data_IF_543223846491
#
_entry.id   IF_543223846491
#
_cell.length_a   1.000
_cell.length_b   1.000
_cell.length_c   1.000
_cell.angle_alpha   90.00
_cell.angle_beta   90.00
_cell.angle_gamma   90.00
#
_symmetry.space_group_name_H-M   'P 1'
#
loop_
_entity.id
_entity.type
_entity.pdbx_description
1 polymer ?
#
# COMPACT_ATOMS: atom_id res chain seq x y z
N UNK A 1 -2.50 -8.71 -16.33
CA UNK A 1 -3.48 -9.44 -14.99
C UNK A 1 -2.91 -8.18 -13.85
N UNK A 2 -3.08 -7.50 -12.87
CA UNK A 2 -2.81 -7.08 -12.12
C UNK A 2 -3.54 -7.39 -10.79
N UNK A 3 -3.55 -8.44 -10.13
CA UNK A 3 -4.14 -8.75 -8.83
C UNK A 3 -3.51 -7.96 -7.46
N UNK A 4 -4.13 -7.30 -6.72
CA UNK A 4 -3.64 -6.67 -5.85
C UNK A 4 -3.54 -7.24 -4.30
N UNK A 5 -3.29 -7.10 -3.22
CA UNK A 5 -3.23 -7.12 -2.08
C UNK A 5 -4.23 -6.59 -1.31
N UNK A 6 -5.23 -7.39 -0.52
CA UNK A 6 -5.70 -6.42 -0.08
C UNK A 6 -5.71 -5.30 0.81
N UNK A 7 -4.05 -5.56 1.16
CA UNK A 7 -3.45 -4.19 1.65
C UNK A 7 -2.64 -2.93 0.92
N UNK A 8 -2.68 -3.47 -0.53
CA UNK A 8 -2.48 -2.91 -1.36
C UNK A 8 -3.95 -1.62 -2.29
N UNK A 9 -4.86 -2.62 -1.63
CA UNK A 9 -6.36 -1.96 -1.86
C UNK A 9 -6.89 -0.88 -1.09
N UNK A 10 -6.31 -1.03 0.37
CA UNK A 10 -6.95 -0.62 1.78
C UNK A 10 -5.70 0.39 1.30
N UNK A 11 -4.30 0.82 0.82
CA UNK A 11 -3.52 1.98 0.76
C UNK A 11 -4.19 2.77 -0.35
N UNK A 12 -4.60 2.67 -1.53
CA UNK A 12 -5.63 2.99 -2.63
C UNK A 12 -6.57 4.15 -1.57
N UNK A 13 -7.45 3.52 -1.50
CA UNK A 13 -8.57 3.89 -0.75
C UNK A 13 -8.48 4.38 0.22
N UNK A 14 -7.41 4.47 1.14
CA UNK A 14 -6.99 5.30 2.11
C UNK A 14 -6.24 6.80 1.33
N UNK A 15 -5.67 6.84 0.05
CA UNK A 15 -4.98 7.72 -0.45
C UNK A 15 -6.15 8.48 -1.03
N UNK A 16 -7.41 8.11 -1.40
CA UNK A 16 -8.74 8.57 -2.30
C UNK A 16 -9.31 9.18 -1.11
N UNK A 17 -9.14 9.22 0.49
CA UNK A 17 -9.90 9.84 1.19
C UNK A 17 -10.98 9.30 2.09
N UNK A 18 -10.74 7.43 1.90
CA UNK A 18 -11.87 6.71 2.72
C UNK A 18 -11.03 6.24 4.30
N UNK A 19 -11.69 6.47 5.48
CA UNK A 19 -10.84 6.44 6.92
C UNK A 19 -11.82 5.90 7.28
N UNK A 20 -11.27 4.92 8.58
CA UNK A 20 -11.78 4.24 9.61
C UNK A 20 -13.02 3.22 9.24
N UNK A 21 -14.35 2.86 9.44
CA UNK A 21 -15.37 2.12 8.89
C UNK A 21 -15.58 2.43 7.25
N UNK A 22 -15.50 3.52 6.86
CA UNK A 22 -15.86 3.40 5.11
C UNK A 22 -14.85 2.41 4.38
N UNK A 23 -13.30 3.27 5.29
CA UNK A 23 -12.00 2.47 4.47
C UNK A 23 -12.04 1.05 4.78
N UNK A 24 -12.75 0.09 5.66
CA UNK A 24 -12.86 -1.18 5.88
C UNK A 24 -13.96 -1.70 4.81
N UNK A 25 -14.94 -0.95 4.73
CA UNK A 25 -16.01 -1.03 3.83
C UNK A 25 -15.77 -0.84 2.41
N UNK A 26 -14.88 0.22 2.03
CA UNK A 26 -14.55 0.16 0.75
C UNK A 26 -13.62 -1.20 0.29
N UNK A 27 -12.83 -1.36 1.34
CA UNK A 27 -11.99 -2.37 0.86
C UNK A 27 -13.17 -3.71 0.78
N UNK A 28 -14.07 -4.13 1.52
CA UNK A 28 -14.86 -5.26 1.80
C UNK A 28 -15.44 -5.30 0.21
N UNK A 29 -15.94 -4.27 -0.15
CA UNK A 29 -16.51 -4.02 -1.37
C UNK A 29 -15.55 -4.21 -2.60
N UNK A 30 -14.26 -3.98 -2.91
CA UNK A 30 -13.72 -4.40 -3.92
C UNK A 30 -13.03 -5.81 -3.97
N UNK A 31 -13.09 -6.48 -2.74
CA UNK A 31 -13.01 -7.77 -2.70
C UNK A 31 -14.45 -8.57 -3.48
N UNK A 32 -15.43 -7.93 -2.86
CA UNK A 32 -16.69 -8.40 -3.82
C UNK A 32 -17.02 -8.63 -5.18
N UNK A 33 -16.65 -7.09 -5.39
CA UNK A 33 -16.65 -7.05 -6.84
C UNK A 33 -15.56 -7.26 -7.98
N UNK A 34 -14.28 -7.13 -7.37
CA UNK A 34 -13.79 -7.77 -8.42
C UNK A 34 -12.56 -8.88 -7.52
N UNK A 35 -12.50 -9.39 -6.70
CA UNK A 35 -11.49 -10.09 -5.87
C UNK A 35 -10.33 -9.23 -6.17
N UNK A 36 -9.93 -7.99 -5.66
CA UNK A 36 -8.71 -6.92 -5.87
C UNK A 36 -8.13 -7.01 -7.47
N UNK A 37 -8.91 -7.55 -8.48
CA UNK A 37 -8.54 -7.50 -9.63
C UNK A 37 -8.52 -6.00 -10.14
N UNK A 38 -7.52 -5.35 -10.12
CA UNK A 38 -7.23 -3.87 -10.73
C UNK A 38 -7.69 -3.89 -12.49
N UNK A 39 -7.88 -4.70 -12.77
CA UNK A 39 -8.43 -5.09 -14.74
C UNK A 39 -9.47 -5.75 -14.48
N UNK A 40 -10.19 -6.04 -13.57
CA UNK A 40 -11.37 -6.48 -13.87
C UNK A 40 -12.73 -5.54 -14.72
N UNK A 41 -13.49 -6.17 -15.67
CA UNK A 41 -14.36 -6.01 -16.53
C UNK A 41 -15.67 -6.71 -16.00
N UNK A 42 -16.91 -6.58 -15.93
CA UNK A 42 -17.71 -7.13 -16.21
C UNK A 42 -18.04 -7.37 -17.47
N UNK A 43 -18.83 -8.94 -17.32
CA UNK A 43 -19.33 -9.60 -18.68
C UNK A 43 -19.79 -8.65 -19.74
N UNK A 44 -20.88 -7.85 -19.38
CA UNK A 44 -21.50 -6.31 -20.06
C UNK A 44 -20.26 -5.40 -20.41
N UNK A 45 -19.28 -5.67 -19.82
CA UNK A 45 -18.17 -4.52 -20.64
C UNK A 45 -18.98 -2.84 -19.95
N UNK A 46 -19.19 -2.86 -18.91
CA UNK A 46 -20.03 -1.78 -18.60
C UNK A 46 -19.43 -1.08 -16.58
N UNK A 47 -18.63 -1.82 -16.14
CA UNK A 47 -18.29 -1.65 -15.17
C UNK A 47 -16.43 -2.24 -14.89
N UNK A 48 -16.03 -1.32 -13.98
CA UNK A 48 -14.64 -1.68 -14.55
C UNK A 48 -13.73 -1.25 -13.44
N UNK A 49 -12.84 -2.20 -13.12
CA UNK A 49 -11.41 -2.32 -11.71
C UNK A 49 -12.22 -2.56 -10.46
N UNK A 50 -11.39 -2.58 -9.71
CA UNK A 50 -11.65 -2.70 -8.64
C UNK A 50 -12.89 -2.85 -7.68
N UNK A 51 -13.27 -1.40 -7.87
CA UNK A 51 -14.36 -0.97 -7.40
C UNK A 51 -15.80 -1.21 -8.49
N UNK A 52 -15.69 -1.79 -9.26
CA UNK A 52 -16.81 -2.26 -10.68
C UNK A 52 -17.38 -1.08 -11.08
N UNK A 53 -16.64 0.23 -11.28
CA UNK A 53 -17.35 1.25 -11.71
C UNK A 53 -17.66 1.89 -12.68
N UNK A 54 -19.01 1.96 -13.11
CA UNK A 54 -19.69 2.17 -14.22
C UNK A 54 -18.89 3.05 -15.27
N UNK A 55 -19.27 2.72 -16.55
CA UNK A 55 -19.13 3.66 -18.00
C UNK A 55 -19.00 4.89 -17.71
N UNK A 56 -20.31 5.00 -17.19
CA UNK A 56 -21.07 6.46 -16.90
C UNK A 56 -20.40 7.23 -16.29
N UNK A 57 -19.59 7.15 -15.37
CA UNK A 57 -18.75 7.51 -14.35
C UNK A 57 -17.19 8.09 -14.95
N UNK A 58 -16.88 7.29 -16.73
CA UNK A 58 -15.49 7.68 -16.70
C UNK A 58 -15.32 8.62 -17.35
N UNK A 59 -16.27 9.49 -17.84
CA UNK A 59 -15.81 10.85 -18.63
C UNK A 59 -15.07 10.39 -19.79
N UNK A 60 -14.48 11.40 -20.04
CA UNK A 60 -13.55 11.54 -21.36
C UNK A 60 -12.18 10.43 -21.33
N UNK A 61 -11.40 9.78 -20.04
CA UNK A 61 -10.64 9.28 -19.75
C UNK A 61 -10.70 7.73 -19.45
N UNK A 62 -11.05 6.57 -20.78
CA UNK A 62 -11.09 5.40 -20.31
C UNK A 62 -10.45 4.42 -19.53
N UNK A 63 -9.33 4.83 -19.85
CA UNK A 63 -8.07 3.90 -19.10
C UNK A 63 -8.20 3.99 -17.17
N UNK A 64 -8.60 5.21 -17.10
CA UNK A 64 -8.62 6.07 -15.51
C UNK A 64 -8.90 5.02 -14.77
N UNK A 65 -10.26 4.28 -15.31
CA UNK A 65 -10.94 3.24 -14.25
C UNK A 65 -9.80 1.66 -13.83
N UNK A 66 -8.93 1.67 -14.95
CA UNK A 66 -8.00 0.18 -14.37
C UNK A 66 -6.95 0.98 -13.84
N UNK A 67 -6.86 2.31 -13.52
CA UNK A 67 -5.73 2.95 -12.39
C UNK A 67 -6.05 2.68 -11.06
N UNK A 68 -5.64 1.83 -10.19
CA UNK A 68 -6.31 1.24 -8.73
C UNK A 68 -6.45 2.95 -7.69
N UNK A 69 -5.72 3.87 -8.21
CA UNK A 69 -5.50 5.12 -7.05
C UNK A 69 -7.11 5.94 -7.57
N UNK A 70 -7.23 6.02 -9.17
CA UNK A 70 -8.26 6.86 -9.90
C UNK A 70 -9.76 6.11 -9.53
N UNK A 71 -9.85 4.70 -9.67
CA UNK A 71 -10.51 3.82 -9.48
C UNK A 71 -11.04 3.77 -8.03
N UNK A 72 -10.32 3.99 -7.16
CA UNK A 72 -10.63 4.19 -5.81
C UNK A 72 -11.15 5.92 -5.29
N UNK A 73 -10.75 7.25 -6.36
CA UNK A 73 -11.14 8.26 -6.07
C UNK A 73 -12.58 8.45 -6.56
N UNK A 74 -12.67 7.91 -7.74
CA UNK A 74 -14.48 7.63 -8.11
C UNK A 74 -15.30 6.61 -7.04
N UNK A 75 -14.73 5.55 -6.26
CA UNK A 75 -15.49 4.93 -5.45
C UNK A 75 -15.69 6.00 -4.33
N UNK A 76 -14.82 6.78 -3.76
CA UNK A 76 -15.02 8.28 -2.99
C UNK A 76 -16.07 8.71 -2.95
N UNK A 77 -15.62 9.25 -4.81
CA UNK A 77 -16.97 10.15 -4.74
C UNK A 77 -18.58 10.25 -5.14
N UNK A 78 -18.55 9.12 -5.63
CA UNK A 78 -19.89 7.92 -5.60
C UNK A 78 -20.45 7.43 -4.15
N UNK A 79 -19.49 7.34 -3.71
CA UNK A 79 -20.37 6.50 -1.99
C UNK A 79 -20.25 8.27 -1.31
N UNK A 80 -20.39 9.50 -1.77
CA UNK A 80 -20.25 10.60 -0.69
C UNK A 80 -19.30 10.46 -0.13
N UNK A 81 -18.28 10.33 -0.10
CA UNK A 81 -16.84 10.32 1.00
C UNK A 81 -17.35 9.05 1.72
N UNK A 82 -17.58 8.06 1.42
CA UNK A 82 -18.09 6.64 1.93
C UNK A 82 -19.10 6.80 2.80
N UNK A 83 -20.35 7.75 2.95
CA UNK A 83 -21.60 8.07 3.68
C UNK A 83 -22.71 7.03 2.86
N UNK A 84 -22.70 7.01 1.55
CA UNK A 84 -23.66 5.89 0.86
C UNK A 84 -23.13 4.82 -0.15
N UNK A 85 -23.44 4.08 0.26
CA UNK A 85 -22.90 3.08 -0.87
C UNK A 85 -24.24 1.85 -1.25
N UNK A 86 -25.18 2.97 -1.39
CA UNK A 86 -26.59 2.32 -2.00
C UNK A 86 -25.88 2.00 -4.10
N UNK A 87 -24.75 2.49 -4.25
CA UNK A 87 -24.78 2.09 -6.16
C UNK A 87 -23.90 0.86 -5.77
N UNK A 88 -23.66 0.19 -5.02
CA UNK A 88 -23.03 -1.28 -4.82
C UNK A 88 -24.14 -2.34 -4.20
N UNK A 89 -24.17 -2.96 -5.18
CA UNK A 89 -25.22 -4.41 -5.32
C UNK A 89 -24.39 -4.95 -4.10
N UNK A 90 -23.44 -5.40 -4.53
CA UNK A 90 -22.64 -5.97 -3.18
C UNK A 90 -22.95 -5.58 -2.05
N UNK A 91 -23.49 -4.23 -1.36
CA UNK A 91 -23.45 -3.60 0.11
C UNK A 91 -24.98 -3.94 -0.19
N UNK A 92 -25.94 -3.75 -0.79
CA UNK A 92 -27.50 -3.54 -1.07
C UNK A 92 -27.74 -5.50 -0.31
N UNK A 93 -27.15 -6.23 -0.87
CA UNK A 93 -27.22 -7.72 -0.81
C UNK A 93 -26.15 -8.36 0.53
N UNK A 94 -25.50 -7.25 0.87
CA UNK A 94 -25.27 -7.56 1.93
C UNK A 94 -23.40 -8.94 1.57
N UNK A 95 -23.21 -9.15 0.52
CA UNK A 95 -22.01 -9.74 0.19
C UNK A 95 -20.96 -9.40 0.74
N UNK A 96 -20.35 -8.45 0.79
CA UNK A 96 -19.25 -7.82 0.96
C UNK A 96 -18.88 -8.10 2.35
N UNK A 97 -19.72 -8.44 3.45
CA UNK A 97 -19.86 -8.86 4.89
C UNK A 97 -18.88 -9.88 4.65
N UNK A 98 -18.64 -10.97 3.88
CA UNK A 98 -17.48 -12.19 3.55
C UNK A 98 -16.20 -12.00 4.15
N UNK A 99 -16.07 -10.60 3.31
CA UNK A 99 -14.77 -9.91 3.58
C UNK A 99 -14.48 -9.04 4.62
N UNK A 100 -15.70 -8.62 5.31
CA UNK A 100 -14.98 -7.61 6.44
C UNK A 100 -13.60 -7.76 7.41
N UNK A 101 -13.65 -9.11 7.67
CA UNK A 101 -12.20 -10.00 8.62
C UNK A 101 -10.97 -9.88 7.60
N UNK A 102 -10.76 -9.66 6.26
CA UNK A 102 -9.02 -9.41 5.22
C UNK A 102 -9.42 -7.95 5.47
N UNK A 103 -10.49 -7.25 5.37
CA UNK A 103 -10.34 -5.26 4.84
C UNK A 103 -9.99 -4.90 6.58
N UNK A 104 -11.05 -5.46 7.86
CA UNK A 104 -10.35 -4.79 8.81
C UNK A 104 -8.82 -5.18 8.88
N UNK A 105 -8.46 -6.21 8.79
CA UNK A 105 -6.56 -6.61 8.73
C UNK A 105 -6.01 -5.66 8.02
N UNK A 106 -5.96 -5.57 6.86
CA UNK A 106 -5.70 -4.65 6.26
C UNK A 106 -5.96 -2.89 6.02
N UNK A 107 -6.72 -2.59 6.63
CA UNK A 107 -6.72 -1.20 7.01
C UNK A 107 -6.28 -1.14 8.63
N UNK A 108 -6.19 -2.18 9.27
CA UNK A 108 -5.21 -1.61 10.89
C UNK A 108 -3.46 -1.78 10.25
N UNK A 109 -3.65 -2.23 9.16
CA UNK A 109 -2.18 -2.46 8.36
C UNK A 109 -2.41 -1.15 8.25
N UNK A 110 -2.53 -0.84 7.51
CA UNK A 110 -2.46 0.95 6.62
C UNK A 110 -2.90 1.80 7.67
N UNK A 111 -3.42 1.81 8.69
CA UNK A 111 -3.58 2.91 9.71
C UNK A 111 -2.57 2.75 10.65
N UNK A 112 -1.96 1.63 11.40
CA UNK A 112 -1.01 1.55 11.70
C UNK A 112 0.34 1.80 10.73
N UNK A 113 0.15 1.96 8.90
CA UNK A 113 1.35 2.46 8.85
C UNK A 113 1.22 3.84 8.92
N UNK A 114 0.42 4.49 8.75
CA UNK A 114 0.29 6.12 8.69
C UNK A 114 1.03 6.76 10.22
N UNK A 115 0.90 5.57 11.34
CA UNK A 115 1.68 6.13 12.22
C UNK A 115 3.46 6.29 11.97
N UNK A 116 3.86 5.32 10.81
CA UNK A 116 5.11 5.34 11.00
C UNK A 116 5.10 6.09 9.32
N UNK A 117 5.28 7.62 9.54
CA UNK A 117 5.20 8.68 8.15
C UNK A 117 6.80 7.91 6.93
N UNK A 118 6.17 7.88 6.11
CA UNK A 118 6.74 7.73 5.10
C UNK A 118 7.74 8.81 4.73
N UNK A 119 8.91 8.71 4.28
CA UNK A 119 10.05 10.00 4.27
C UNK A 119 10.79 9.51 2.83
N UNK A 120 10.49 10.51 2.04
CA UNK A 120 11.43 10.95 0.56
C UNK A 120 12.96 10.54 1.13
N UNK A 121 13.44 9.47 0.60
CA UNK A 121 14.89 9.05 0.27
C UNK A 121 14.89 8.57 -0.78
N UNK A 122 16.44 8.56 -1.18
CA UNK A 122 16.97 8.47 -1.92
C UNK A 122 18.06 6.72 -1.81
N UNK A 123 18.38 6.24 -2.50
CA UNK A 123 19.34 5.28 -2.42
C UNK A 123 19.74 5.04 -4.36
N UNK A 124 21.26 5.90 -3.87
CA UNK A 124 22.21 5.67 -5.46
C UNK A 124 21.37 6.58 -6.34
N UNK A 125 20.82 8.00 -5.74
CA UNK A 125 19.94 8.78 -6.78
C UNK A 125 19.20 8.30 -6.98
N UNK A 126 17.84 7.17 -6.45
CA UNK A 126 16.75 6.28 -7.16
C UNK A 126 15.85 6.56 -5.88
N UNK A 127 13.92 6.89 -6.04
CA UNK A 127 13.47 6.98 -5.38
C UNK A 127 13.54 5.69 -4.38
N UNK A 128 13.54 5.68 -2.94
CA UNK A 128 13.61 4.22 -1.83
C UNK A 128 12.29 4.36 -1.17
N UNK A 129 11.78 3.86 -0.72
CA UNK A 129 10.95 3.30 0.33
C UNK A 129 11.95 3.43 1.53
N UNK A 130 11.02 4.09 2.44
CA UNK A 130 11.54 3.97 4.59
C UNK A 130 10.60 4.83 5.15
N UNK A 131 10.78 4.60 6.43
CA UNK A 131 9.51 5.34 7.02
C UNK A 131 10.36 5.69 8.34
N UNK A 132 9.51 6.71 8.78
CA UNK A 132 10.18 7.21 10.34
C UNK A 132 9.57 6.86 11.32
N UNK A 133 10.53 6.24 12.44
CA UNK A 133 9.90 5.82 13.46
C UNK A 133 11.02 6.22 15.05
N UNK A 134 10.08 7.31 15.74
CA UNK A 134 11.07 8.21 16.36
C UNK A 134 11.29 9.27 15.81
N UNK A 135 12.58 9.48 15.88
CA UNK A 135 14.00 10.09 15.53
C UNK A 135 14.76 9.51 14.82
N UNK A 136 14.32 8.14 13.79
CA UNK A 136 15.52 7.31 13.35
C UNK A 136 14.71 6.71 11.87
N UNK A 137 15.35 6.82 10.71
CA UNK A 137 15.00 6.55 9.60
C UNK A 137 15.05 5.00 9.71
N UNK A 138 14.22 3.94 9.03
CA UNK A 138 14.00 2.47 8.30
C UNK A 138 13.97 2.17 6.98
N UNK A 139 15.12 1.27 6.40
CA UNK A 139 14.56 1.42 5.07
C UNK A 139 14.27 -0.03 4.82
N UNK A 140 13.31 -0.21 3.88
CA UNK A 140 12.76 -1.33 3.55
C UNK A 140 14.00 -2.23 3.15
N UNK A 141 13.98 -3.52 3.94
CA UNK A 141 15.01 -4.32 3.65
C UNK A 141 15.44 -4.89 2.37
N UNK A 142 14.93 -4.91 1.30
CA UNK A 142 15.99 -5.30 -0.15
C UNK A 142 16.72 -4.34 -0.37
N UNK A 143 16.94 -3.21 0.40
CA UNK A 143 18.22 -2.59 0.61
C UNK A 143 19.53 -3.61 0.88
N UNK A 144 19.63 -4.52 1.19
CA UNK A 144 20.32 -5.34 1.55
C UNK A 144 20.77 -5.93 -0.04
N UNK A 145 19.75 -7.10 -0.61
CA UNK A 145 19.77 -7.09 -1.80
C UNK A 145 20.44 -6.51 -3.06
N UNK A 146 19.92 -5.13 -2.66
CA UNK A 146 20.27 -3.96 -4.01
C UNK A 146 22.26 -3.92 -3.42
N UNK A 147 22.69 -3.75 -2.59
CA UNK A 147 24.27 -3.61 -2.45
C UNK A 147 25.04 -4.84 -2.59
N UNK A 148 24.16 -6.17 -2.29
CA UNK A 148 24.35 -7.41 -2.30
C UNK A 148 25.31 -7.56 -0.99
N UNK A 149 24.62 -6.94 0.36
CA UNK A 149 25.19 -6.92 1.26
C UNK A 149 24.88 -8.40 1.86
N UNK A 150 25.27 -9.16 2.70
CA UNK A 150 24.98 -10.89 2.60
C UNK A 150 23.75 -10.83 3.81
N UNK A 151 22.85 -10.99 3.81
CA UNK A 151 21.85 -11.14 4.76
C UNK A 151 21.32 -12.52 4.70
N UNK A 152 20.46 -13.01 6.42
CA UNK A 152 19.24 -14.07 6.42
C UNK A 152 17.98 -13.56 7.21
N UNK A 153 17.25 -13.81 6.56
CA UNK A 153 15.95 -13.38 7.45
C UNK A 153 15.70 -14.20 8.73
N UNK A 154 15.67 -13.86 9.77
CA UNK A 154 15.04 -14.58 10.99
C UNK A 154 13.78 -14.90 11.55
N UNK A 155 13.05 -13.97 10.54
CA UNK A 155 11.56 -13.79 11.23
C UNK A 155 11.07 -12.64 11.78
N UNK A 156 9.76 -12.33 12.14
CA UNK A 156 9.76 -10.69 12.68
C UNK A 156 10.12 -9.66 12.41
N UNK A 157 10.65 -9.46 11.46
CA UNK A 157 11.57 -8.16 11.30
C UNK A 157 12.93 -8.20 11.71
N UNK A 158 13.22 -9.52 11.98
CA UNK A 158 14.89 -10.30 12.09
C UNK A 158 15.92 -10.16 11.04
N UNK A 159 16.88 -9.57 10.81
CA UNK A 159 17.76 -10.00 10.41
C UNK A 159 19.11 -10.89 10.60
N UNK A 160 19.66 -11.41 10.10
CA UNK A 160 21.31 -11.61 10.62
C UNK A 160 21.70 -10.24 9.09
N UNK A 161 22.61 -9.81 9.34
CA UNK A 161 23.47 -8.99 8.15
C UNK A 161 24.44 -8.94 8.68
N UNK A 162 25.11 -9.52 7.40
CA UNK A 162 26.85 -9.57 7.61
C UNK A 162 27.01 -10.42 8.83
N UNK A 163 26.63 -11.61 9.18
CA UNK A 163 26.96 -12.25 10.30
C UNK A 163 26.68 -11.62 11.91
N UNK A 164 25.53 -10.41 11.83
CA UNK A 164 25.11 -9.56 12.89
C UNK A 164 23.80 -9.75 12.88
N UNK A 165 23.39 -9.97 13.88
CA UNK A 165 21.91 -9.89 14.90
C UNK A 165 21.37 -8.52 14.27
N UNK A 166 20.53 -8.31 13.36
CA UNK A 166 19.80 -6.57 13.77
C UNK A 166 18.10 -6.95 13.92
N UNK A 167 17.62 -6.32 15.19
CA UNK A 167 16.14 -6.11 15.12
C UNK A 167 15.48 -4.77 14.28
N UNK A 168 14.97 -5.09 12.97
CA UNK A 168 13.93 -4.15 12.67
C UNK A 168 12.42 -4.59 12.89
N UNK A 169 11.61 -4.25 11.94
CA UNK A 169 10.08 -4.70 12.32
C UNK A 169 9.72 -4.96 11.57
N UNK A 170 8.77 -5.33 11.05
CA UNK A 170 7.41 -6.07 10.07
C UNK A 170 6.47 -5.05 10.24
N UNK A 171 6.25 -4.11 8.80
CA UNK A 171 5.14 -3.15 8.71
C UNK A 171 4.67 -3.31 7.05
N UNK A 172 3.27 -3.78 7.08
CA UNK A 172 2.28 -3.63 5.69
C UNK A 172 3.03 -4.90 5.02
N UNK A 173 3.51 -5.79 5.69
CA UNK A 173 3.82 -7.16 4.91
C UNK A 173 5.34 -7.12 5.11
N UNK A 174 5.82 -6.09 5.11
CA UNK A 174 7.20 -5.74 4.45
C UNK A 174 8.43 -5.63 5.62
N UNK A 175 9.67 -6.14 5.77
CA UNK A 175 10.44 -5.95 6.94
C UNK A 175 11.41 -4.35 6.53
N UNK A 176 11.34 -3.55 7.69
CA UNK A 176 12.04 -2.20 8.26
C UNK A 176 13.15 -1.91 8.38
N UNK A 177 14.73 -2.18 8.13
CA UNK A 177 16.24 -2.42 8.69
C UNK A 177 16.20 -0.99 9.02
N UNK A 178 16.76 -0.71 10.94
CA UNK A 178 17.43 0.74 11.07
C UNK A 178 18.53 1.33 10.04
N UNK A 179 18.11 2.25 9.41
CA UNK A 179 19.42 2.59 8.09
C UNK A 179 21.16 2.83 8.86
N UNK A 180 20.92 2.73 10.14
CA UNK A 180 22.37 2.85 10.82
C UNK A 180 23.13 1.02 11.56
N UNK A 181 22.18 -0.01 11.22
CA UNK A 181 22.33 -1.40 11.39
C UNK A 181 23.01 -1.48 10.03
N UNK A 182 22.60 -1.42 9.12
CA UNK A 182 23.54 -1.80 7.66
C UNK A 182 24.64 -1.05 7.42
N UNK A 183 25.55 -1.77 7.32
CA UNK A 183 27.15 -2.11 7.00
C UNK A 183 27.49 -0.76 5.93
N UNK A 184 28.57 -0.49 5.73
CA UNK A 184 29.28 0.61 4.81
C UNK A 184 27.98 1.45 4.04
N UNK A 185 27.30 2.10 4.75
CA UNK A 185 26.21 3.49 3.88
C UNK A 185 26.90 4.30 4.42
N UNK A 186 26.88 5.61 3.19
CA UNK A 186 26.96 6.78 3.49
C UNK A 186 25.67 7.19 3.82
N UNK A 187 25.34 8.39 4.35
CA UNK A 187 24.37 9.43 4.03
C UNK A 187 24.45 10.90 4.10
N UNK A 188 23.83 11.50 3.00
CA UNK A 188 23.94 12.73 2.32
C UNK A 188 22.88 13.35 2.47
N UNK A 189 22.13 14.84 3.43
CA UNK A 189 21.26 15.57 3.32
C UNK A 189 21.39 16.56 2.07
N UNK A 190 20.44 16.46 1.04
CA UNK A 190 20.37 17.60 0.00
C UNK A 190 18.74 17.92 0.40
N UNK A 191 18.79 19.60 0.18
CA UNK A 191 17.50 20.11 0.22
C UNK A 191 16.17 19.42 0.90
N UNK A 192 17.21 18.97 2.29
CA UNK A 192 15.56 18.22 3.13
C UNK A 192 15.83 16.41 2.67
N UNK A 193 15.81 16.21 1.66
CA UNK A 193 15.92 14.52 1.06
C UNK A 193 17.01 14.02 1.62
N UNK A 194 17.26 12.68 2.61
CA UNK A 194 18.18 11.63 2.63
C UNK A 194 18.46 10.94 1.25
N UNK A 195 19.86 11.05 1.03
CA UNK A 195 20.49 9.87 -0.19
C UNK A 195 21.42 9.20 0.45
N UNK A 196 20.95 8.00 0.49
CA UNK A 196 21.89 7.11 0.92
C UNK A 196 22.68 6.22 -0.17
N UNK A 197 24.13 6.42 0.24
CA UNK A 197 24.68 5.33 -1.17
C UNK A 197 25.86 4.47 -0.48
N UNK A 198 26.28 3.33 -1.02
CA UNK A 198 27.51 2.51 -0.55
C UNK A 198 28.42 3.01 -0.33
N UNK A 199 28.81 2.79 1.28
CA UNK A 199 30.64 3.23 0.65
C UNK A 199 31.11 2.04 -0.10
N UNK A 200 32.00 2.25 -0.93
CA UNK A 200 32.72 1.50 -1.57
C UNK A 200 34.02 1.24 -0.75
#
# INVERSE_FOLDING_TARGET
MAYLSAHQVAHYAYEAGFRGSSLVTAVAIADSESSFNSTAVNPDHSCFGLWQISDSNRGAQPDLLFHPLDNARMAYFISDGGFNWSAWTSFDSGSYKQFLGIAEHSVLEVEQSAHFPRINVRVDGQPFMAVEVGNSTYMLWTILAKWGIPYKYLGNGKFSIDGRKVKGFVYKGSSYIKWRSIPNIQVNKVNGEFNFTESR
#
